data_IF_028648446395
#
_entry.id   IF_028648446395
#
_cell.length_a   1.000
_cell.length_b   1.000
_cell.length_c   1.000
_cell.angle_alpha   90.00
_cell.angle_beta   90.00
_cell.angle_gamma   90.00
#
_symmetry.space_group_name_H-M   'P 1'
#
loop_
_entity.id
_entity.type
_entity.pdbx_description
1 polymer ?
#
# COMPACT_ATOMS: atom_id res chain seq x y z
N UNK A 1 19.09 -7.07 12.84
CA UNK A 1 18.44 -6.70 14.49
C UNK A 1 17.21 -7.56 14.81
N UNK A 2 15.97 -7.62 13.86
CA UNK A 2 14.69 -7.72 14.24
C UNK A 2 14.66 -9.31 14.16
N UNK A 3 15.20 -10.28 13.60
CA UNK A 3 15.18 -11.41 14.10
C UNK A 3 15.86 -11.41 15.60
N UNK A 4 16.55 -11.24 16.46
CA UNK A 4 16.51 -11.06 17.66
C UNK A 4 15.87 -10.16 18.62
N UNK A 5 14.85 -9.27 17.88
CA UNK A 5 14.23 -8.37 18.89
C UNK A 5 12.49 -9.26 18.92
N UNK A 6 12.29 -10.24 18.00
CA UNK A 6 11.62 -10.80 17.85
C UNK A 6 11.31 -11.95 18.79
N UNK A 7 12.17 -12.80 19.02
CA UNK A 7 12.79 -13.84 20.09
C UNK A 7 12.56 -13.54 21.58
N UNK A 8 13.11 -11.99 21.63
CA UNK A 8 13.43 -11.74 22.78
C UNK A 8 12.11 -10.90 23.58
N UNK A 9 11.02 -10.09 22.72
CA UNK A 9 10.32 -9.13 23.15
C UNK A 9 8.70 -10.38 24.07
N UNK A 10 8.35 -11.56 23.19
CA UNK A 10 7.43 -12.37 23.97
C UNK A 10 8.02 -12.90 25.49
N UNK A 11 9.07 -12.88 26.04
CA UNK A 11 9.73 -13.64 26.65
C UNK A 11 10.34 -12.63 28.36
N UNK A 12 9.73 -11.32 28.15
CA UNK A 12 9.90 -9.93 29.38
C UNK A 12 11.34 -9.74 29.72
N UNK A 13 12.54 -10.21 29.18
CA UNK A 13 13.98 -9.80 29.44
C UNK A 13 14.13 -8.50 29.49
N UNK A 14 15.04 -7.92 30.31
CA UNK A 14 15.60 -6.68 30.39
C UNK A 14 16.70 -6.98 29.22
N UNK A 15 16.58 -5.76 28.40
CA UNK A 15 17.45 -5.63 27.02
C UNK A 15 18.17 -4.16 27.66
N UNK A 16 19.55 -4.21 26.89
CA UNK A 16 20.18 -2.98 27.05
C UNK A 16 20.67 -2.77 25.55
N UNK A 17 20.74 -2.17 25.10
CA UNK A 17 21.09 -1.96 23.80
C UNK A 17 22.31 -0.79 23.78
N UNK A 18 23.17 -0.86 23.21
CA UNK A 18 24.81 0.04 23.70
C UNK A 18 24.93 0.21 22.71
N UNK A 19 25.48 1.69 22.59
CA UNK A 19 25.79 2.48 21.61
C UNK A 19 27.19 3.45 21.40
N UNK A 20 28.56 3.46 20.65
CA UNK A 20 29.12 4.26 20.77
C UNK A 20 29.20 5.27 19.90
N UNK A 21 30.20 6.20 20.72
CA UNK A 21 30.00 7.48 19.66
C UNK A 21 29.91 7.68 18.39
N UNK A 22 29.43 8.41 17.60
CA UNK A 22 29.17 8.75 16.13
C UNK A 22 30.28 8.30 15.42
N UNK A 23 31.45 8.88 15.76
CA UNK A 23 32.87 9.08 15.12
C UNK A 23 33.87 7.77 14.96
N UNK A 24 33.44 7.14 16.28
CA UNK A 24 34.72 5.72 16.77
C UNK A 24 34.07 4.31 17.08
N UNK A 25 32.46 4.36 17.25
CA UNK A 25 31.83 3.37 17.61
C UNK A 25 32.47 2.70 19.02
N UNK A 26 31.59 1.89 19.30
CA UNK A 26 31.97 0.38 20.04
C UNK A 26 33.59 0.43 20.94
N UNK A 27 34.20 0.85 21.37
CA UNK A 27 35.52 0.30 21.75
C UNK A 27 35.52 -1.69 22.11
N UNK A 28 36.55 -2.54 21.24
CA UNK A 28 36.26 -4.08 21.39
C UNK A 28 35.80 -4.30 22.90
N UNK A 29 36.30 -3.82 24.16
CA UNK A 29 36.21 -4.43 24.86
C UNK A 29 34.49 -4.53 25.77
N UNK A 30 33.88 -3.17 24.93
CA UNK A 30 32.30 -2.78 25.12
C UNK A 30 31.81 -3.69 24.43
N UNK A 31 32.05 -4.32 22.82
CA UNK A 31 31.77 -4.99 21.95
C UNK A 31 31.59 -6.76 22.53
N UNK A 32 32.73 -7.14 23.41
CA UNK A 32 33.01 -8.28 24.33
C UNK A 32 32.23 -8.79 24.90
N UNK A 33 31.84 -7.23 25.87
CA UNK A 33 30.30 -7.58 27.01
C UNK A 33 29.27 -7.49 26.55
N UNK A 34 28.56 -7.31 25.09
CA UNK A 34 27.43 -7.70 24.37
C UNK A 34 27.23 -8.94 24.02
N UNK A 35 25.88 -9.24 24.46
CA UNK A 35 25.70 -10.86 23.85
C UNK A 35 25.29 -11.51 22.47
N UNK A 36 25.46 -10.13 21.79
CA UNK A 36 24.90 -9.73 20.61
C UNK A 36 25.13 -8.51 19.82
N UNK A 37 26.57 -8.85 18.27
CA UNK A 37 26.21 -7.55 17.78
C UNK A 37 25.53 -7.44 16.68
N UNK A 38 24.53 -5.82 16.50
CA UNK A 38 23.74 -6.18 15.85
C UNK A 38 24.31 -4.61 14.84
N UNK A 39 23.85 -5.39 13.32
CA UNK A 39 24.15 -4.69 12.48
C UNK A 39 22.90 -4.35 11.71
N UNK A 40 22.29 -2.60 11.42
CA UNK A 40 21.54 -2.24 10.18
C UNK A 40 22.20 -2.70 9.56
N UNK A 41 21.25 -3.15 8.29
CA UNK A 41 21.62 -3.23 6.83
C UNK A 41 21.77 -1.77 6.02
N UNK A 42 22.65 -1.21 5.42
CA UNK A 42 23.23 -0.01 4.86
C UNK A 42 23.59 -0.06 3.63
N UNK A 43 23.96 0.77 2.65
CA UNK A 43 24.34 1.04 1.32
C UNK A 43 26.06 0.40 1.77
N UNK A 44 26.71 -0.75 0.98
CA UNK A 44 27.60 -1.14 1.63
C UNK A 44 29.25 -0.21 1.25
N UNK A 45 28.54 1.04 0.36
CA UNK A 45 30.01 1.74 0.00
C UNK A 45 30.06 3.25 1.13
N UNK A 46 28.63 2.36 2.25
CA UNK A 46 28.64 4.05 3.00
C UNK A 46 27.71 3.46 3.58
N UNK A 47 28.59 2.70 5.12
CA UNK A 47 27.85 1.57 6.04
C UNK A 47 27.45 2.30 7.00
N UNK A 48 28.46 3.93 7.66
CA UNK A 48 27.82 4.59 8.52
C UNK A 48 26.89 5.84 8.89
N UNK A 49 25.84 5.27 10.08
CA UNK A 49 24.39 6.00 10.18
C UNK A 49 25.26 6.93 11.35
N UNK A 50 24.27 8.26 11.51
CA UNK A 50 24.48 8.80 12.14
C UNK A 50 23.86 8.07 13.65
N UNK A 51 24.39 8.95 14.61
CA UNK A 51 24.21 7.78 15.97
C UNK A 51 22.74 8.01 16.29
N UNK A 52 22.27 8.99 16.58
CA UNK A 52 20.42 9.24 16.35
C UNK A 52 19.57 8.56 15.58
N UNK A 53 20.39 8.27 13.96
CA UNK A 53 19.20 7.08 13.07
C UNK A 53 19.60 5.76 13.55
N UNK A 54 20.76 5.16 13.74
CA UNK A 54 20.73 4.02 14.32
C UNK A 54 19.95 3.90 15.54
N UNK A 55 19.82 5.32 16.77
CA UNK A 55 18.90 4.91 17.72
C UNK A 55 17.60 4.64 17.37
N UNK A 56 17.04 5.39 16.31
CA UNK A 56 15.66 5.78 15.72
C UNK A 56 15.48 4.38 15.35
N UNK A 57 16.31 3.81 14.27
CA UNK A 57 16.04 2.69 13.84
C UNK A 57 15.74 1.36 14.97
N UNK A 58 16.80 1.48 15.74
CA UNK A 58 16.47 -0.44 16.60
C UNK A 58 15.49 0.05 17.29
N UNK A 59 14.99 1.23 18.17
CA UNK A 59 14.11 1.28 18.85
C UNK A 59 12.79 1.91 18.39
N UNK A 60 12.17 1.67 17.11
CA UNK A 60 11.05 1.60 16.08
C UNK A 60 11.32 -0.11 15.94
N UNK A 61 11.83 -0.54 15.32
CA UNK A 61 12.36 -2.37 15.57
C UNK A 61 12.23 -3.01 16.70
N UNK A 62 12.34 -2.66 17.90
CA UNK A 62 12.31 -3.01 19.30
C UNK A 62 10.62 -2.93 19.44
N UNK A 63 9.83 -1.75 19.42
CA UNK A 63 8.61 -1.10 19.26
C UNK A 63 7.60 -2.01 18.42
N UNK A 64 8.31 -3.05 17.03
CA UNK A 64 7.46 -3.49 16.19
C UNK A 64 7.86 -4.53 16.76
N UNK A 65 8.54 -5.03 17.76
CA UNK A 65 8.57 -6.55 17.91
C UNK A 65 7.92 -6.57 19.16
N UNK A 66 7.47 -5.68 20.33
CA UNK A 66 6.22 -4.93 20.79
C UNK A 66 5.05 -4.97 20.81
N UNK A 67 4.85 -5.07 19.17
CA UNK A 67 3.10 -5.37 19.04
C UNK A 67 3.52 -4.09 18.74
N UNK A 68 3.87 -3.00 18.20
CA UNK A 68 3.70 -1.53 17.65
C UNK A 68 2.55 -0.72 17.76
N UNK A 69 2.70 0.30 17.10
CA UNK A 69 1.14 0.84 17.37
C UNK A 69 -0.17 0.90 15.86
N UNK A 70 -0.91 0.93 16.46
CA UNK A 70 -2.10 1.42 15.07
C UNK A 70 -1.26 2.23 14.90
N UNK A 71 -2.00 1.95 13.14
CA UNK A 71 -2.02 3.23 12.52
C UNK A 71 -2.91 4.00 12.26
N UNK A 72 -2.99 5.21 12.70
CA UNK A 72 -4.01 6.06 12.56
C UNK A 72 -4.26 6.42 11.43
N UNK A 73 -5.29 6.25 10.90
CA UNK A 73 -5.77 6.50 9.42
C UNK A 73 -6.02 8.42 9.77
N UNK A 74 -5.55 9.26 9.06
CA UNK A 74 -5.36 10.60 8.71
C UNK A 74 -6.34 11.02 7.40
N UNK A 75 -7.05 10.27 6.78
CA UNK A 75 -7.78 10.60 6.06
C UNK A 75 -9.03 9.73 6.23
N UNK A 76 -10.35 10.12 6.14
CA UNK A 76 -11.32 9.29 5.70
C UNK A 76 -11.42 7.92 4.51
N UNK A 77 -11.88 7.04 5.69
CA UNK A 77 -12.26 6.23 4.83
C UNK A 77 -13.07 6.62 3.48
N UNK A 78 -12.63 6.12 2.04
CA UNK A 78 -13.69 6.42 0.87
C UNK A 78 -14.64 5.43 0.86
N UNK A 79 -16.01 5.40 0.98
CA UNK A 79 -17.06 4.41 0.63
C UNK A 79 -16.67 3.76 -0.61
N UNK A 80 -16.54 2.85 -0.60
CA UNK A 80 -16.52 1.80 -1.74
C UNK A 80 -17.88 2.06 -2.48
N UNK A 81 -17.96 1.96 -3.69
CA UNK A 81 -19.33 2.09 -4.33
C UNK A 81 -19.91 0.28 -4.41
N UNK A 82 -21.04 0.10 -3.88
CA UNK A 82 -21.89 -1.17 -3.61
C UNK A 82 -21.18 -2.16 -5.41
N UNK A 83 -22.14 -3.33 -5.49
CA UNK A 83 -22.05 -4.24 -6.40
C UNK A 83 -23.02 -3.51 -7.32
N UNK A 84 -24.53 -3.39 -6.90
CA UNK A 84 -25.19 -2.74 -7.71
C UNK A 84 -24.92 -1.46 -8.41
N UNK A 85 -24.31 -0.50 -7.58
CA UNK A 85 -23.64 0.61 -8.92
C UNK A 85 -22.93 0.82 -9.38
N UNK A 86 -21.54 -0.47 -9.27
CA UNK A 86 -21.13 -0.86 -10.33
C UNK A 86 -21.68 -1.72 -11.44
N UNK A 87 -22.52 -2.52 -11.04
CA UNK A 87 -23.23 -3.36 -12.36
C UNK A 87 -23.74 -2.74 -13.17
N UNK A 88 -24.83 -1.75 -12.69
CA UNK A 88 -25.41 -0.33 -13.30
C UNK A 88 -24.49 0.47 -13.79
N UNK A 89 -22.79 0.69 -13.75
CA UNK A 89 -21.96 1.36 -14.36
C UNK A 89 -21.88 0.79 -15.41
N UNK A 90 -21.72 -0.46 -15.29
CA UNK A 90 -21.23 -1.53 -16.21
C UNK A 90 -22.14 -1.88 -17.73
N UNK A 91 -23.44 -2.18 -17.14
CA UNK A 91 -25.04 -1.81 -17.82
C UNK A 91 -24.87 -0.68 -18.97
N UNK A 92 -24.71 0.27 -18.00
CA UNK A 92 -24.52 2.06 -18.87
C UNK A 92 -23.79 1.92 -20.17
N UNK A 93 -22.35 1.45 -19.82
CA UNK A 93 -21.13 0.92 -20.17
C UNK A 93 -21.46 0.65 -21.51
N UNK A 94 -22.04 -0.76 -21.18
CA UNK A 94 -22.42 -1.64 -22.39
C UNK A 94 -23.49 -1.07 -23.46
N UNK A 95 -24.56 -0.08 -23.16
CA UNK A 95 -25.32 0.54 -23.94
C UNK A 95 -24.87 1.43 -24.97
N UNK A 96 -23.66 2.23 -24.16
CA UNK A 96 -23.03 3.23 -24.81
C UNK A 96 -21.91 2.79 -26.05
N UNK A 97 -21.54 1.57 -25.81
CA UNK A 97 -20.68 1.17 -26.39
C UNK A 97 -21.40 0.24 -28.00
N UNK A 98 -22.43 -0.18 -27.32
CA UNK A 98 -23.52 -1.08 -28.74
C UNK A 98 -23.98 0.18 -29.38
N UNK A 99 -24.26 1.05 -28.97
CA UNK A 99 -25.05 2.29 -29.34
C UNK A 99 -23.76 3.08 -30.61
N UNK A 100 -22.51 3.19 -30.01
CA UNK A 100 -21.79 3.45 -31.03
C UNK A 100 -20.32 2.50 -31.74
N UNK A 101 -21.41 1.42 -32.07
CA UNK A 101 -20.53 0.43 -32.82
C UNK A 101 -19.20 -0.14 -32.22
N UNK A 102 -19.01 0.33 -31.02
CA UNK A 102 -17.37 -0.52 -30.98
C UNK A 102 -17.36 -2.11 -29.73
N UNK A 103 -18.99 -2.10 -29.76
CA UNK A 103 -19.35 -3.55 -29.00
C UNK A 103 -20.54 -3.70 -30.11
N UNK A 104 -19.65 -5.52 -31.09
CA UNK A 104 -20.24 -5.65 -32.02
C UNK A 104 -21.81 -6.87 -31.06
N UNK A 105 -22.89 -6.66 -31.39
CA UNK A 105 -24.11 -7.34 -30.86
C UNK A 105 -23.70 -8.94 -31.19
N UNK A 106 -23.17 -9.58 -32.44
CA UNK A 106 -23.16 -10.63 -32.47
C UNK A 106 -22.47 -11.38 -32.14
N UNK A 107 -21.27 -10.56 -31.86
CA UNK A 107 -19.52 -11.24 -30.99
C UNK A 107 -19.39 -10.14 -29.55
N UNK A 108 -20.18 -10.53 -28.69
CA UNK A 108 -20.05 -9.62 -27.36
C UNK A 108 -18.99 -10.70 -26.97
N UNK A 109 -17.40 -10.23 -27.25
CA UNK A 109 -16.68 -10.48 -26.63
C UNK A 109 -16.20 -10.47 -25.31
N UNK A 110 -15.94 -10.90 -24.08
CA UNK A 110 -14.64 -11.56 -23.26
C UNK A 110 -15.00 -9.62 -22.51
N UNK A 111 -14.94 -8.74 -23.32
CA UNK A 111 -14.94 -7.03 -22.62
C UNK A 111 -16.05 -6.87 -21.19
N UNK A 112 -17.03 -7.30 -21.57
CA UNK A 112 -18.27 -6.92 -19.55
C UNK A 112 -17.28 -7.54 -18.72
N UNK A 113 -17.03 -9.29 -18.80
CA UNK A 113 -16.08 -9.52 -17.81
C UNK A 113 -15.03 -9.09 -17.63
N UNK A 114 -14.13 -8.52 -18.50
CA UNK A 114 -13.16 -7.86 -18.52
C UNK A 114 -13.01 -6.18 -17.65
N UNK A 115 -14.08 -5.44 -18.44
CA UNK A 115 -14.03 -4.06 -17.30
C UNK A 115 -14.64 -4.41 -16.08
N UNK A 116 -15.39 -5.53 -15.70
CA UNK A 116 -15.68 -5.81 -14.16
C UNK A 116 -14.50 -6.35 -13.39
N UNK A 117 -13.89 -7.11 -14.01
CA UNK A 117 -12.84 -7.46 -13.06
C UNK A 117 -12.01 -6.10 -13.08
N UNK A 118 -11.55 -5.31 -14.53
CA UNK A 118 -10.71 -3.90 -14.08
C UNK A 118 -11.94 -3.04 -12.81
N UNK A 119 -12.81 -3.05 -12.69
CA UNK A 119 -13.66 -2.07 -11.55
C UNK A 119 -13.85 -2.37 -10.30
N UNK A 120 -13.32 -4.41 -10.10
CA UNK A 120 -13.01 -5.12 -9.09
C UNK A 120 -11.81 -4.53 -8.63
N UNK A 121 -10.95 -4.48 -9.55
CA UNK A 121 -9.37 -4.06 -8.82
C UNK A 121 -9.25 -2.33 -8.16
N UNK A 122 -9.85 -1.96 -9.04
CA UNK A 122 -9.86 -0.44 -8.96
C UNK A 122 -10.74 -0.39 -7.60
N UNK A 123 -11.59 -1.12 -6.92
CA UNK A 123 -12.21 -0.78 -5.83
C UNK A 123 -12.87 0.42 -5.81
N UNK A 124 -13.58 0.90 -7.06
CA UNK A 124 -14.26 2.31 -7.33
C UNK A 124 -14.89 2.67 -6.15
N UNK A 125 -15.14 4.09 -6.07
CA UNK A 125 -15.80 4.93 -5.11
C UNK A 125 -17.31 4.87 -5.49
N UNK A 126 -18.36 5.45 -4.93
CA UNK A 126 -19.45 6.16 -5.34
C UNK A 126 -19.16 7.50 -6.53
N UNK A 127 -18.31 8.08 -6.02
CA UNK A 127 -18.38 9.39 -6.93
C UNK A 127 -17.08 8.91 -7.88
N UNK A 128 -16.20 8.14 -8.01
CA UNK A 128 -15.54 7.45 -9.33
C UNK A 128 -16.55 7.05 -10.14
N UNK A 129 -18.01 6.09 -9.62
CA UNK A 129 -19.07 5.75 -10.45
C UNK A 129 -19.71 7.00 -11.13
N UNK A 130 -20.10 7.58 -10.09
CA UNK A 130 -20.83 8.75 -11.19
C UNK A 130 -19.88 9.69 -12.13
N UNK A 131 -18.43 9.54 -11.81
CA UNK A 131 -18.15 10.32 -13.06
C UNK A 131 -18.11 9.39 -14.36
N UNK A 132 -17.64 8.08 -14.15
CA UNK A 132 -17.68 7.54 -15.16
C UNK A 132 -19.15 7.11 -15.74
N UNK A 133 -20.41 7.16 -15.52
CA UNK A 133 -21.31 7.28 -15.55
C UNK A 133 -21.79 8.69 -16.81
N UNK A 134 -21.02 9.72 -15.82
CA UNK A 134 -20.48 10.59 -16.84
C UNK A 134 -20.09 11.06 -18.28
N UNK A 135 -19.26 10.46 -18.10
CA UNK A 135 -18.30 10.25 -19.28
C UNK A 135 -19.30 9.10 -20.27
N UNK A 136 -19.60 8.32 -19.94
CA UNK A 136 -20.21 7.68 -20.42
C UNK A 136 -21.63 7.50 -21.52
N UNK A 137 -22.16 8.98 -20.19
CA UNK A 137 -22.92 10.26 -21.01
C UNK A 137 -22.78 11.25 -22.17
N UNK A 138 -21.88 11.44 -21.67
CA UNK A 138 -21.01 12.68 -23.11
C UNK A 138 -20.35 11.76 -24.57
N UNK A 139 -20.13 10.50 -24.00
CA UNK A 139 -20.04 10.12 -25.59
C UNK A 139 -20.87 9.57 -25.77
N UNK A 140 -21.72 8.93 -24.99
CA UNK A 140 -23.60 8.50 -25.82
C UNK A 140 -24.13 9.90 -26.77
N UNK A 141 -24.13 10.94 -25.93
CA UNK A 141 -24.94 11.89 -26.29
C UNK A 141 -23.79 12.61 -28.22
N UNK A 142 -22.61 12.47 -28.42
CA UNK A 142 -21.59 13.07 -29.32
C UNK A 142 -22.16 12.13 -30.15
N UNK A 143 -22.53 10.79 -30.40
CA UNK A 143 -22.71 9.52 -31.53
C UNK A 143 -24.48 10.23 -31.98
N UNK A 144 -24.94 10.75 -31.06
CA UNK A 144 -26.38 10.78 -31.89
C UNK A 144 -26.54 12.21 -32.49
N UNK A 145 -25.38 13.22 -32.50
CA UNK A 145 -25.37 14.73 -32.94
C UNK A 145 -24.60 14.24 -34.23
N UNK A 146 -24.13 13.34 -34.52
CA UNK A 146 -23.63 13.41 -35.95
C UNK A 146 -24.24 12.38 -37.06
N UNK A 147 -25.73 12.14 -36.55
CA UNK A 147 -26.99 11.56 -37.47
C UNK A 147 -28.04 12.61 -38.41
#
# INVERSE_FOLDING_TARGET
>A
PRAHFASLAPRGHRVALVFGPERTGLANDDVYRCHVCLSIPTHPEYGSLNLAQAVQLLAYDWRQALGGYAVLARTPEMARADAAAVDGLLAHWQQVLLDNGFLDPAAPKKLLPRLRRLAQRAELTDEEVHILRGIARAVGASHGSDK
#
